data_IF_804960938520
#
_entry.id   IF_804960938520
#
_cell.length_a   1.000
_cell.length_b   1.000
_cell.length_c   1.000
_cell.angle_alpha   90.00
_cell.angle_beta   90.00
_cell.angle_gamma   90.00
#
_symmetry.space_group_name_H-M   'P 1'
#
loop_
_entity.id
_entity.type
_entity.pdbx_description
1 polymer ?
#
# COMPACT_ATOMS: atom_id res chain seq x y z
N UNK A 1 -6.53 -4.90 -16.19
CA UNK A 1 -7.60 -5.94 -16.81
C UNK A 1 -7.20 -7.23 -15.71
N UNK A 2 -7.66 -7.37 -14.42
CA UNK A 2 -6.96 -8.34 -13.58
C UNK A 2 -7.56 -10.01 -14.43
N UNK A 3 -8.43 -9.98 -14.85
CA UNK A 3 -8.38 -11.43 -15.66
C UNK A 3 -7.47 -11.91 -16.77
N UNK A 4 -7.07 -10.95 -17.36
CA UNK A 4 -6.40 -10.68 -18.22
C UNK A 4 -4.80 -10.84 -17.55
N UNK A 5 -4.56 -10.65 -17.33
CA UNK A 5 -3.39 -10.51 -15.70
C UNK A 5 -2.92 -11.95 -15.01
N UNK A 6 -4.25 -12.77 -14.83
CA UNK A 6 -4.21 -13.73 -14.36
C UNK A 6 -4.14 -15.14 -15.27
N UNK A 7 -4.74 -14.98 -16.81
CA UNK A 7 -3.97 -15.32 -17.30
C UNK A 7 -2.80 -15.63 -17.58
N UNK A 8 -2.21 -14.11 -18.14
CA UNK A 8 -0.63 -13.68 -18.05
C UNK A 8 -0.12 -14.69 -17.25
N UNK A 9 -0.20 -14.36 -16.32
CA UNK A 9 0.90 -15.07 -15.11
C UNK A 9 0.69 -16.45 -14.51
N UNK A 10 -0.40 -17.12 -15.47
CA UNK A 10 -0.67 -18.83 -15.20
C UNK A 10 0.49 -19.54 -16.21
N UNK A 11 -0.13 -18.45 -17.33
CA UNK A 11 0.93 -18.78 -18.55
C UNK A 11 2.63 -18.44 -18.21
N UNK A 12 3.11 -17.61 -17.35
CA UNK A 12 4.45 -17.00 -17.20
C UNK A 12 5.04 -18.38 -16.33
N UNK A 13 4.03 -18.95 -15.00
CA UNK A 13 4.06 -19.99 -14.00
C UNK A 13 4.12 -21.78 -15.18
N UNK A 14 3.58 -21.40 -15.74
CA UNK A 14 3.84 -22.95 -16.86
C UNK A 14 5.19 -22.98 -17.44
N UNK A 15 5.88 -21.96 -17.92
CA UNK A 15 7.17 -21.86 -18.49
C UNK A 15 8.12 -22.15 -17.43
N UNK A 16 7.84 -20.54 -16.34
CA UNK A 16 9.20 -21.18 -15.30
C UNK A 16 8.54 -21.11 -14.32
N UNK A 17 8.20 -22.35 -13.82
CA UNK A 17 7.52 -23.06 -12.61
C UNK A 17 8.24 -22.34 -11.19
N UNK A 18 9.57 -21.98 -11.16
CA UNK A 18 9.92 -21.27 -10.26
C UNK A 18 10.45 -20.00 -10.39
N UNK A 19 9.36 -19.15 -10.83
CA UNK A 19 9.84 -17.50 -10.82
C UNK A 19 9.04 -17.35 -9.82
N UNK A 20 9.63 -16.68 -8.79
CA UNK A 20 9.08 -16.25 -7.40
C UNK A 20 7.81 -14.77 -7.58
N UNK A 21 8.39 -14.36 -8.59
CA UNK A 21 8.08 -12.83 -8.98
C UNK A 21 6.37 -13.34 -10.19
N UNK A 22 6.61 -13.86 -10.72
CA UNK A 22 5.54 -14.74 -11.41
C UNK A 22 4.03 -14.87 -10.59
N UNK A 23 4.51 -16.01 -9.64
CA UNK A 23 3.49 -16.58 -8.53
C UNK A 23 3.09 -15.01 -7.18
N UNK A 24 4.18 -14.25 -7.16
CA UNK A 24 3.31 -12.85 -6.25
C UNK A 24 2.73 -12.08 -7.47
N UNK A 25 2.80 -11.68 -8.74
CA UNK A 25 1.59 -11.07 -9.10
C UNK A 25 0.46 -11.87 -9.84
N UNK A 26 0.69 -13.22 -9.52
CA UNK A 26 -0.56 -14.17 -9.67
C UNK A 26 -1.67 -13.67 -8.21
N UNK A 27 -1.03 -14.10 -7.26
CA UNK A 27 -1.03 -13.77 -5.83
C UNK A 27 -2.05 -12.76 -5.71
N UNK A 28 -1.44 -11.45 -6.17
CA UNK A 28 -1.96 -9.67 -6.08
C UNK A 28 -3.10 -9.85 -7.28
N UNK A 29 -3.05 -10.01 -8.50
CA UNK A 29 -4.12 -10.30 -9.34
C UNK A 29 -5.23 -11.25 -8.77
N UNK A 30 -5.19 -12.04 -7.79
CA UNK A 30 -6.25 -13.14 -7.30
C UNK A 30 -6.80 -12.40 -6.01
N UNK A 31 -5.78 -11.68 -5.64
CA UNK A 31 -6.58 -11.48 -4.44
C UNK A 31 -7.39 -9.49 -4.59
N UNK A 32 -7.09 -8.88 -5.88
CA UNK A 32 -7.69 -7.76 -6.06
C UNK A 32 -9.38 -8.16 -6.80
N UNK A 33 -9.37 -9.86 -7.38
CA UNK A 33 -10.52 -10.46 -7.82
C UNK A 33 -11.60 -11.10 -6.68
N UNK A 34 -10.38 -10.47 -5.47
CA UNK A 34 -11.67 -11.23 -4.36
C UNK A 34 -11.45 -12.86 -3.99
N UNK A 35 -10.54 -13.15 -4.93
CA UNK A 35 -9.98 -15.03 -4.89
C UNK A 35 -9.37 -15.22 -4.17
N UNK A 36 -9.55 -14.58 -2.87
CA UNK A 36 -8.98 -15.25 -1.17
C UNK A 36 -8.16 -16.43 -0.97
N UNK A 37 -8.67 -17.39 -1.07
CA UNK A 37 -7.72 -18.55 -1.10
C UNK A 37 -7.07 -18.58 -1.96
N UNK A 38 -7.34 -18.64 -3.12
CA UNK A 38 -5.83 -18.73 -4.75
C UNK A 38 -5.30 -17.38 -4.10
N UNK A 39 -5.62 -16.56 -4.06
CA UNK A 39 -4.10 -15.42 -3.74
C UNK A 39 -3.53 -15.88 -2.49
N UNK A 40 -4.08 -16.60 -1.32
CA UNK A 40 -3.33 -16.97 -0.40
C UNK A 40 -2.37 -17.92 -0.73
N UNK A 41 -3.06 -18.88 -1.67
CA UNK A 41 -2.30 -19.93 -2.14
C UNK A 41 -0.73 -19.46 -2.91
N UNK A 42 -1.16 -18.65 -4.03
CA UNK A 42 -0.46 -18.06 -5.22
C UNK A 42 0.93 -17.89 -3.77
N UNK A 43 0.41 -16.47 -3.04
CA UNK A 43 1.63 -16.00 -2.42
C UNK A 43 2.65 -16.96 -1.54
N UNK A 44 1.55 -17.88 -0.18
CA UNK A 44 2.74 -18.93 0.11
C UNK A 44 3.29 -19.40 -0.97
N UNK A 45 3.07 -19.82 -2.09
CA UNK A 45 4.67 -20.40 -3.21
C UNK A 45 5.44 -19.65 -3.51
N UNK A 46 4.94 -18.59 -3.92
CA UNK A 46 6.00 -17.16 -3.83
C UNK A 46 7.21 -17.18 -3.20
N UNK A 47 6.78 -17.01 -1.40
CA UNK A 47 7.29 -16.99 -0.43
C UNK A 47 8.23 -18.25 -0.40
N UNK A 48 7.59 -19.68 -0.89
CA UNK A 48 8.55 -21.08 -0.82
C UNK A 48 9.69 -20.99 -1.38
N UNK A 49 9.34 -20.73 -3.42
CA UNK A 49 10.30 -20.11 -4.16
C UNK A 49 11.50 -19.09 -3.85
N UNK A 50 11.23 -18.22 -3.28
CA UNK A 50 12.12 -16.83 -2.76
C UNK A 50 13.42 -17.45 -2.47
N UNK A 51 13.76 -18.72 -1.16
CA UNK A 51 14.63 -19.20 -0.99
C UNK A 51 15.67 -18.25 0.14
N UNK A 52 16.46 -18.62 0.78
CA UNK A 52 16.69 -18.00 1.57
C UNK A 52 16.31 -16.87 2.33
N UNK A 53 17.59 -15.63 2.77
CA UNK A 53 16.89 -14.33 3.43
C UNK A 53 17.41 -13.16 3.17
N UNK A 54 16.36 -12.93 1.82
CA UNK A 54 16.46 -11.42 0.98
C UNK A 54 15.60 -10.65 1.39
N UNK A 55 15.93 -9.64 0.44
CA UNK A 55 14.71 -8.16 0.27
C UNK A 55 13.56 -8.84 -0.48
N UNK A 56 13.87 -9.74 -1.62
CA UNK A 56 12.66 -9.81 -2.47
C UNK A 56 11.57 -10.88 -1.19
N UNK A 57 12.13 -11.61 -0.52
CA UNK A 57 11.75 -12.74 0.44
C UNK A 57 10.83 -11.76 1.18
N UNK A 58 10.93 -10.12 2.00
CA UNK A 58 10.77 -9.84 2.72
C UNK A 58 9.01 -8.94 1.80
N UNK A 59 9.79 -8.73 0.76
CA UNK A 59 8.12 -8.48 0.24
C UNK A 59 7.30 -9.21 -0.44
N UNK A 60 7.98 -10.48 -0.41
CA UNK A 60 7.03 -11.55 -0.53
C UNK A 60 6.10 -11.84 0.63
N UNK A 61 6.31 -11.91 1.59
CA UNK A 61 6.44 -12.62 3.31
C UNK A 61 4.83 -11.01 3.84
N UNK A 62 5.55 -9.96 3.17
CA UNK A 62 4.58 -8.63 3.43
C UNK A 62 2.92 -9.15 2.43
N UNK A 63 3.00 -8.79 1.43
CA UNK A 63 2.29 -9.81 0.43
C UNK A 63 1.36 -10.54 1.15
N UNK A 64 2.08 -11.67 1.52
CA UNK A 64 1.25 -12.95 2.52
C UNK A 64 0.52 -12.36 3.82
N UNK A 65 1.44 -12.10 4.23
CA UNK A 65 0.84 -11.09 5.46
C UNK A 65 0.00 -10.65 5.44
N UNK A 66 -0.49 -9.43 4.06
CA UNK A 66 -1.58 -8.85 3.68
C UNK A 66 -3.21 -10.01 3.53
N UNK A 67 -2.28 -10.77 2.67
CA UNK A 67 -3.53 -11.85 2.12
C UNK A 67 -4.36 -12.75 3.53
N UNK A 68 -3.20 -12.38 4.15
CA UNK A 68 -3.30 -13.90 5.33
C UNK A 68 -4.10 -12.86 5.99
N UNK A 69 -4.25 -11.66 6.92
CA UNK A 69 -4.65 -10.59 7.08
C UNK A 69 -6.22 -10.87 7.03
N UNK A 70 -6.58 -10.25 5.78
CA UNK A 70 -7.72 -10.45 4.92
C UNK A 70 -8.64 -11.49 5.01
N UNK A 71 -7.76 -12.72 4.87
CA UNK A 71 -8.98 -14.06 5.19
C UNK A 71 -8.69 -14.69 7.03
N UNK A 72 -8.30 -13.84 7.86
CA UNK A 72 -7.98 -14.52 8.85
C UNK A 72 -7.37 -15.73 9.33
N UNK A 73 -6.36 -15.44 8.16
CA UNK A 73 -5.36 -17.15 8.25
C UNK A 73 -4.11 -16.74 8.71
N UNK A 74 -4.62 -17.32 10.63
CA UNK A 74 -2.93 -17.17 11.18
C UNK A 74 -1.77 -17.61 11.21
N UNK A 75 -1.93 -19.24 10.37
CA UNK A 75 -1.02 -19.56 10.10
C UNK A 75 0.86 -19.37 9.96
N UNK A 76 1.59 -19.52 10.53
CA UNK A 76 2.62 -19.26 10.46
C UNK A 76 3.16 -17.43 10.99
N UNK A 77 1.75 -17.03 11.30
CA UNK A 77 1.73 -15.44 11.18
C UNK A 77 2.38 -14.87 12.29
N UNK A 78 2.76 -15.58 13.63
CA UNK A 78 4.06 -14.76 14.47
C UNK A 78 5.62 -15.07 13.68
N UNK A 79 5.84 -15.89 13.23
CA UNK A 79 7.45 -15.79 12.13
C UNK A 79 7.44 -15.05 11.49
N UNK A 80 6.24 -14.98 10.45
CA UNK A 80 6.24 -13.91 9.37
C UNK A 80 6.31 -12.39 10.08
N UNK A 81 5.65 -11.82 10.83
CA UNK A 81 5.77 -10.54 11.24
C UNK A 81 6.81 -10.36 12.01
N UNK A 82 7.39 -11.48 12.65
CA UNK A 82 8.77 -11.29 13.31
C UNK A 82 10.12 -11.46 12.34
N UNK A 83 10.02 -11.66 11.74
CA UNK A 83 10.72 -11.99 9.87
C UNK A 83 10.61 -10.56 9.64
N UNK A 84 9.49 -10.38 9.02
CA UNK A 84 9.36 -8.60 8.45
C UNK A 84 9.55 -7.63 9.08
N UNK A 85 9.09 -7.48 10.70
CA UNK A 85 9.94 -6.97 11.91
C UNK A 85 11.52 -6.85 12.10
N UNK A 86 12.28 -7.49 11.74
CA UNK A 86 13.47 -7.81 12.08
C UNK A 86 14.34 -7.35 11.29
N UNK A 87 13.71 -7.69 10.04
CA UNK A 87 14.77 -7.10 8.31
C UNK A 87 14.17 -5.78 8.51
N UNK A 88 13.24 -5.25 8.73
CA UNK A 88 12.54 -3.58 8.21
C UNK A 88 13.30 -2.92 9.76
N UNK A 89 13.44 -3.32 10.65
CA UNK A 89 14.63 -2.61 11.88
C UNK A 89 16.23 -2.64 10.92
N UNK A 90 16.48 -3.59 10.34
CA UNK A 90 17.61 -3.95 9.62
C UNK A 90 18.01 -2.68 8.53
N UNK A 91 17.20 -2.96 7.81
CA UNK A 91 17.24 -2.09 6.67
C UNK A 91 16.80 -0.31 6.94
N UNK A 92 16.08 0.06 8.36
CA UNK A 92 15.96 1.01 8.59
C UNK A 92 17.35 1.45 9.29
N UNK A 93 18.12 0.79 10.29
CA UNK A 93 19.25 1.24 10.46
C UNK A 93 20.66 1.03 9.45
N UNK A 94 20.39 0.59 8.47
CA UNK A 94 20.74 0.70 6.95
C UNK A 94 20.78 2.26 6.41
N UNK A 95 19.58 2.75 6.76
CA UNK A 95 19.01 3.76 5.97
C UNK A 95 18.43 3.49 4.72
N UNK A 96 18.06 2.07 4.50
CA UNK A 96 17.34 1.36 3.16
C UNK A 96 15.90 2.04 3.27
N UNK A 97 15.22 1.58 1.98
CA UNK A 97 14.09 2.22 1.79
C UNK A 97 13.47 0.82 1.97
N UNK A 98 11.98 1.06 2.38
CA UNK A 98 10.89 -0.24 3.00
C UNK A 98 10.09 -0.01 1.77
N UNK A 99 9.69 -1.25 0.92
CA UNK A 99 8.44 -1.32 -0.39
C UNK A 99 6.96 -2.12 0.63
N UNK A 100 6.85 -1.06 1.19
CA UNK A 100 5.50 -1.70 1.98
C UNK A 100 4.14 -0.65 2.22
N UNK A 101 3.01 -0.80 2.86
CA UNK A 101 2.29 0.36 3.43
C UNK A 101 2.18 -0.30 4.63
N UNK A 102 2.40 0.65 5.85
CA UNK A 102 2.55 0.16 7.78
C UNK A 102 1.07 -0.01 7.70
N UNK A 103 0.04 0.39 6.51
CA UNK A 103 -1.58 0.34 6.54
C UNK A 103 -1.87 -1.14 6.64
N UNK A 104 -0.83 -2.19 5.97
CA UNK A 104 -1.29 -3.71 5.74
C UNK A 104 -0.80 -4.75 7.50
N UNK A 105 -0.19 -3.99 8.35
CA UNK A 105 0.45 -4.12 9.84
C UNK A 105 -0.51 -3.77 10.60
N UNK A 106 -1.64 -4.16 10.92
CA UNK A 106 -2.69 -4.23 12.53
C UNK A 106 -1.34 -4.10 13.32
N UNK A 107 -0.70 -5.18 13.64
CA UNK A 107 0.32 -5.51 14.79
C UNK A 107 1.57 -4.97 14.93
N UNK A 108 2.19 -3.74 13.85
CA UNK A 108 3.16 -3.36 13.83
C UNK A 108 2.77 -1.80 14.93
N UNK A 109 3.40 -1.89 15.99
CA UNK A 109 3.73 -0.49 17.08
C UNK A 109 3.65 0.84 16.28
N UNK A 110 3.22 1.63 16.92
CA UNK A 110 3.14 2.79 16.24
C UNK A 110 4.81 3.42 16.38
N UNK A 111 5.45 3.30 17.24
CA UNK A 111 6.75 4.05 17.25
C UNK A 111 7.49 3.45 16.14
N UNK A 112 7.14 2.02 15.66
CA UNK A 112 7.57 1.16 14.58
C UNK A 112 7.37 2.05 13.17
N UNK A 113 5.99 2.21 13.27
CA UNK A 113 4.87 2.86 11.86
C UNK A 113 5.81 4.50 11.65
N UNK A 114 5.97 5.07 12.98
CA UNK A 114 6.63 6.55 12.64
C UNK A 114 8.21 6.02 12.26
N UNK A 115 9.14 5.05 12.54
CA UNK A 115 9.90 5.23 12.17
C UNK A 115 10.42 4.92 10.77
N UNK A 116 9.29 3.72 10.15
CA UNK A 116 9.17 3.45 8.84
C UNK A 116 9.18 4.82 7.84
N UNK A 117 8.13 5.41 8.13
CA UNK A 117 6.74 6.37 7.48
C UNK A 117 8.28 7.27 6.62
N UNK A 118 9.23 7.63 6.86
CA UNK A 118 10.38 8.54 6.06
C UNK A 118 11.41 7.81 5.33
N UNK A 119 11.03 6.33 5.54
CA UNK A 119 11.93 5.24 4.34
C UNK A 119 10.87 4.55 3.56
N UNK A 120 9.56 4.82 3.02
CA UNK A 120 8.83 4.47 2.40
C UNK A 120 8.92 4.58 1.39
N UNK A 121 9.39 4.20 0.08
CA UNK A 121 9.63 4.40 -1.58
C UNK A 121 8.55 5.83 -1.59
N UNK A 122 7.60 5.88 -1.43
CA UNK A 122 6.75 6.64 -1.69
C UNK A 122 6.67 8.21 -1.30
N UNK A 123 7.18 7.68 -0.04
CA UNK A 123 7.28 9.15 0.95
C UNK A 123 8.70 9.42 0.97
N UNK A 124 9.72 9.37 0.32
CA UNK A 124 11.17 9.77 -0.25
C UNK A 124 11.15 11.03 -0.29
N UNK A 125 11.32 11.58 0.58
CA UNK A 125 12.02 13.54 -0.25
C UNK A 125 12.31 13.36 -0.81
N UNK A 126 12.68 14.82 -1.92
CA UNK A 126 13.46 15.45 -2.61
C UNK A 126 14.62 15.46 -2.33
N UNK A 127 15.96 14.94 -2.40
CA UNK A 127 17.09 15.87 -1.75
C UNK A 127 16.91 17.37 -1.64
N UNK A 128 17.14 17.60 -0.48
CA UNK A 128 16.79 18.72 0.09
C UNK A 128 15.81 19.14 1.07
N UNK A 129 16.05 20.73 1.57
CA UNK A 129 14.83 20.90 2.02
C UNK A 129 13.37 21.19 1.20
N UNK A 130 12.30 20.70 1.87
CA UNK A 130 10.72 20.68 0.91
C UNK A 130 11.11 21.98 0.46
N UNK A 131 10.74 22.19 -0.59
CA UNK A 131 10.28 23.82 -1.28
C UNK A 131 9.32 24.05 -1.11
N UNK A 132 8.23 24.91 -0.55
CA UNK A 132 6.91 25.06 -0.23
C UNK A 132 6.76 25.52 -2.06
N UNK A 133 5.80 24.89 -2.78
CA UNK A 133 5.56 25.44 -4.44
C UNK A 133 4.60 26.79 -4.54
N UNK A 134 4.45 27.29 -3.17
CA UNK A 134 4.15 28.45 -3.05
C UNK A 134 4.33 28.74 -1.70
N UNK A 135 5.10 30.12 -1.45
CA UNK A 135 5.39 30.93 -0.23
C UNK A 135 4.36 31.25 0.06
N UNK A 136 3.68 31.19 0.88
CA UNK A 136 2.20 31.59 1.19
C UNK A 136 1.75 32.75 1.36
N UNK A 137 1.19 33.52 0.71
CA UNK A 137 0.47 34.68 0.28
C UNK A 137 -0.35 34.59 1.13
N UNK A 138 -0.54 35.27 2.31
CA UNK A 138 -2.14 35.09 2.91
C UNK A 138 -3.04 35.76 1.63
N UNK A 139 -4.12 35.19 1.49
CA UNK A 139 -4.95 36.36 0.55
C UNK A 139 -5.49 37.10 0.59
N UNK A 140 -5.43 38.32 0.46
CA UNK A 140 -6.21 39.21 1.20
C UNK A 140 -7.55 39.42 0.58
N UNK A 141 -8.63 39.10 1.13
CA UNK A 141 -10.14 38.90 0.81
C UNK A 141 -10.82 38.28 -0.78
N UNK A 142 -9.89 36.48 -0.40
CA UNK A 142 -11.41 36.09 -1.58
C UNK A 142 -11.89 35.04 -0.55
N UNK A 143 -12.76 34.03 -1.03
CA UNK A 143 -13.35 32.73 -0.56
C UNK A 143 -12.14 31.82 -0.21
N UNK A 144 -12.16 31.08 1.00
CA UNK A 144 -10.97 29.95 0.94
C UNK A 144 -11.36 28.86 0.12
N UNK A 145 -9.84 28.36 -1.04
CA UNK A 145 -10.20 27.91 -1.93
C UNK A 145 -9.78 26.39 -0.95
N UNK A 146 -10.60 25.64 -0.86
CA UNK A 146 -10.45 23.42 -0.59
C UNK A 146 -10.46 22.80 -1.45
N UNK A 147 -9.10 22.01 -1.23
CA UNK A 147 -9.31 21.00 -2.48
C UNK A 147 -8.96 19.84 -1.61
N UNK A 148 -9.84 18.96 -2.20
CA UNK A 148 -9.83 17.44 -1.79
C UNK A 148 -9.48 16.18 -3.09
N UNK A 149 -7.83 15.87 -2.76
CA UNK A 149 -7.26 14.94 -3.54
C UNK A 149 -7.80 13.57 -3.04
N UNK A 150 -8.20 12.65 -3.92
CA UNK A 150 -8.45 11.19 -3.99
C UNK A 150 -8.73 10.67 -4.55
N UNK A 151 -8.17 9.17 -4.96
CA UNK A 151 -8.45 8.27 -6.30
C UNK A 151 -9.62 7.67 -5.54
N UNK A 152 -10.53 7.86 -4.68
CA UNK A 152 -11.51 6.82 -4.28
C UNK A 152 -12.77 7.79 -4.45
N UNK A 153 -12.97 8.89 -5.24
CA UNK A 153 -14.46 9.59 -5.58
C UNK A 153 -14.82 8.55 -6.19
N UNK A 154 -15.70 8.15 -5.84
CA UNK A 154 -16.80 7.47 -6.36
C UNK A 154 -17.22 6.13 -5.19
N UNK A 155 -17.94 5.17 -5.93
CA UNK A 155 -18.01 3.57 -5.05
C UNK A 155 -16.61 3.52 -3.76
N UNK A 156 -16.77 4.14 -3.00
CA UNK A 156 -15.39 4.09 -2.02
C UNK A 156 -15.90 3.93 -0.65
N UNK A 157 -15.70 3.94 0.06
CA UNK A 157 -15.56 4.10 1.28
C UNK A 157 -15.64 5.93 2.04
N UNK A 158 -14.63 5.91 1.84
CA UNK A 158 -13.89 7.50 1.60
C UNK A 158 -14.83 8.59 0.97
N UNK A 159 -15.28 8.16 0.05
CA UNK A 159 -16.61 9.35 -0.71
C UNK A 159 -17.69 9.30 0.45
N UNK A 160 -18.52 7.97 0.13
CA UNK A 160 -19.54 7.52 1.48
C UNK A 160 -19.01 8.52 2.75
N UNK A 161 -17.96 8.76 3.19
CA UNK A 161 -17.83 9.05 4.56
C UNK A 161 -17.86 10.66 4.34
N UNK A 162 -17.40 11.50 3.02
CA UNK A 162 -16.88 12.73 2.93
C UNK A 162 -18.14 13.52 2.23
N UNK A 163 -19.31 12.61 1.63
CA UNK A 163 -20.24 13.06 0.78
C UNK A 163 -20.82 14.22 1.53
N UNK A 164 -21.25 14.39 2.75
CA UNK A 164 -21.76 14.94 3.60
C UNK A 164 -21.47 16.27 3.77
N UNK A 165 -19.71 15.94 4.37
CA UNK A 165 -19.32 16.83 4.44
C UNK A 165 -18.44 17.85 3.56
N UNK A 166 -18.58 17.58 2.19
CA UNK A 166 -18.47 17.99 1.10
C UNK A 166 -19.83 18.71 0.41
N UNK A 167 -21.00 18.65 0.95
CA UNK A 167 -22.03 18.77 0.75
C UNK A 167 -22.33 20.06 1.26
N UNK A 168 -22.05 20.11 2.61
CA UNK A 168 -21.90 21.47 3.78
C UNK A 168 -21.21 22.18 3.31
N UNK A 169 -19.98 21.99 3.27
CA UNK A 169 -18.86 22.74 2.86
C UNK A 169 -18.99 23.72 1.36
N UNK A 170 -19.84 23.32 0.40
CA UNK A 170 -19.75 24.51 -0.82
C UNK A 170 -20.86 24.61 -0.67
N UNK A 171 -21.90 24.94 0.57
CA UNK A 171 -22.76 25.43 0.61
C UNK A 171 -22.11 26.94 1.67
N UNK A 172 -21.14 27.06 2.22
CA UNK A 172 -20.98 27.76 3.46
C UNK A 172 -20.52 28.94 2.88
N UNK A 173 -20.85 30.12 2.92
CA UNK A 173 -20.07 31.56 2.36
C UNK A 173 -18.69 31.89 2.50
N UNK A 174 -18.09 32.23 1.56
CA UNK A 174 -16.62 32.46 1.56
C UNK A 174 -15.96 30.87 1.67
N UNK A 175 -16.67 30.40 0.96
CA UNK A 175 -15.52 28.90 0.64
C UNK A 175 -15.84 28.32 -0.64
N UNK A 176 -14.69 28.03 -1.10
CA UNK A 176 -14.42 27.55 -2.76
C UNK A 176 -14.26 25.84 -2.74
N UNK A 177 -14.93 24.79 -2.77
CA UNK A 177 -14.60 23.36 -2.48
C UNK A 177 -14.63 23.47 -3.94
N UNK A 178 -12.88 22.24 -4.27
CA UNK A 178 -12.74 21.57 -5.61
C UNK A 178 -12.37 20.35 -5.07
N UNK A 179 -12.88 18.88 -5.86
CA UNK A 179 -12.36 17.47 -5.51
C UNK A 179 -11.66 17.31 -6.96
N UNK A 180 -10.62 16.79 -6.65
CA UNK A 180 -9.48 16.43 -7.50
C UNK A 180 -9.51 14.92 -8.10
N UNK A 181 -9.98 14.36 -8.63
CA UNK A 181 -9.40 12.32 -9.00
C UNK A 181 -8.98 12.09 -9.57
N UNK A 182 -8.27 11.07 -8.71
CA UNK A 182 -6.88 10.71 -9.97
C UNK A 182 -6.91 9.37 -10.39
#
# INVERSE_FOLDING_TARGET
>A
DYAKAETAFIQAIKETPHDMESWSNLGECLFHQWKGEDALSASKEAVRRAGGRGQARINLLTKLHRTSSWLASWQGWDEAILEIRNRTRQDLLQGKTVDFSTADFNDMSPSLVRAVAPFTVMSRPAPGPPKPLHAGRTMDRGPLHIAFLSSDFGVHPVSSLVRGLLTLLAELPGLRVTCWSL
#
